data_IF_870704473071
#
_entry.id   IF_870704473071
#
_cell.length_a   1.000
_cell.length_b   1.000
_cell.length_c   1.000
_cell.angle_alpha   90.00
_cell.angle_beta   90.00
_cell.angle_gamma   90.00
#
_symmetry.space_group_name_H-M   'P 1'
#
loop_
_entity.id
_entity.type
_entity.pdbx_description
1 polymer ?
#
# COMPACT_ATOMS: atom_id res chain seq x y z
N UNK A 1 -11.54 -15.34 -7.33
CA UNK A 1 -11.01 -14.51 -6.24
C UNK A 1 -10.49 -14.52 -5.28
N UNK A 2 -9.65 -13.83 -4.71
CA UNK A 2 -9.10 -14.74 -3.66
C UNK A 2 -9.72 -13.94 -2.34
N UNK A 3 -9.82 -15.13 -1.32
CA UNK A 3 -10.42 -14.21 -0.32
C UNK A 3 -9.21 -14.78 0.84
N UNK A 4 -8.71 -13.47 1.75
CA UNK A 4 -8.26 -13.38 3.00
C UNK A 4 -8.87 -13.36 4.16
N UNK A 5 -8.40 -13.98 5.62
CA UNK A 5 -9.29 -13.76 6.62
C UNK A 5 -8.02 -13.14 7.48
N UNK A 6 -8.23 -12.04 7.81
CA UNK A 6 -8.63 -10.88 9.24
C UNK A 6 -7.60 -11.63 10.36
N UNK A 7 -6.78 -11.07 11.07
CA UNK A 7 -6.30 -11.81 12.01
C UNK A 7 -6.04 -10.87 12.92
N UNK A 8 -6.89 -9.50 13.10
CA UNK A 8 -6.57 -8.32 13.32
C UNK A 8 -7.66 -7.09 12.75
N UNK A 9 -6.79 -6.05 13.58
CA UNK A 9 -7.76 -4.73 13.17
C UNK A 9 -6.68 -3.97 12.35
N UNK A 10 -7.40 -3.18 11.21
CA UNK A 10 -6.45 -2.22 10.52
C UNK A 10 -5.87 -1.37 10.72
N UNK A 11 -4.42 -0.83 10.39
CA UNK A 11 -3.79 0.27 10.61
C UNK A 11 -3.51 0.92 9.61
N UNK A 12 -3.25 2.47 9.73
CA UNK A 12 -3.04 3.28 8.51
C UNK A 12 -1.37 2.82 8.68
N UNK A 13 -1.34 3.25 7.31
CA UNK A 13 0.09 3.23 6.94
C UNK A 13 0.11 4.54 6.25
N UNK A 14 1.41 5.06 6.22
CA UNK A 14 2.43 5.93 5.44
C UNK A 14 3.19 5.37 4.45
N UNK A 15 4.21 4.43 4.82
CA UNK A 15 4.98 3.94 4.11
C UNK A 15 5.01 2.72 3.71
N UNK A 16 5.69 2.27 2.64
CA UNK A 16 5.92 0.43 2.84
C UNK A 16 7.46 0.16 2.26
N UNK A 17 8.11 -0.72 2.29
CA UNK A 17 9.35 -0.93 1.28
C UNK A 17 9.12 -2.29 0.55
N UNK A 18 9.04 -1.45 -0.96
CA UNK A 18 8.43 -2.68 -1.93
C UNK A 18 10.05 -2.10 -2.99
N UNK A 19 9.88 -3.05 -4.15
CA UNK A 19 10.72 -3.38 -5.22
C UNK A 19 9.66 -1.91 -5.84
N UNK A 20 10.12 -0.40 -6.53
CA UNK A 20 9.72 0.10 -7.50
C UNK A 20 9.68 -0.64 -8.99
N UNK A 21 9.18 -0.40 -9.88
CA UNK A 21 8.63 -0.91 -11.12
C UNK A 21 10.33 -1.32 -11.98
N UNK A 22 10.67 -0.08 -11.79
CA UNK A 22 12.02 -0.67 -12.28
C UNK A 22 13.90 -0.63 -11.32
N UNK A 23 13.27 -0.73 -9.83
CA UNK A 23 14.54 -0.48 -9.32
C UNK A 23 14.78 -1.61 -8.06
N UNK A 24 15.46 -1.77 -7.45
CA UNK A 24 15.65 -2.36 -6.03
C UNK A 24 14.20 -2.40 -4.80
N UNK A 25 13.90 -2.92 -4.05
CA UNK A 25 13.39 -2.27 -2.69
C UNK A 25 13.76 -1.23 -1.64
N UNK A 26 13.18 -0.30 -1.90
CA UNK A 26 13.23 1.11 -1.11
C UNK A 26 12.07 1.42 -0.95
N UNK A 27 11.96 2.34 0.29
CA UNK A 27 10.97 2.90 1.12
C UNK A 27 10.25 3.95 0.62
N UNK A 28 8.98 4.01 0.33
CA UNK A 28 8.03 4.30 -0.26
C UNK A 28 6.86 5.04 -0.07
N UNK A 29 6.34 6.37 0.16
CA UNK A 29 5.26 6.55 0.30
C UNK A 29 3.86 5.74 -0.59
N UNK A 30 2.90 5.62 0.48
CA UNK A 30 1.73 4.92 0.01
C UNK A 30 0.47 5.97 0.30
N UNK A 31 -0.41 5.93 -0.49
CA UNK A 31 -2.01 6.17 -0.36
C UNK A 31 -3.08 5.52 -1.09
N UNK A 32 -4.00 5.34 -0.03
CA UNK A 32 -5.15 4.59 -1.01
C UNK A 32 -5.32 5.35 -2.50
N UNK A 33 -6.47 5.05 -3.01
CA UNK A 33 -6.87 5.56 -4.05
C UNK A 33 -8.10 4.95 -4.86
N UNK A 34 -9.38 5.91 -4.56
CA UNK A 34 -10.68 6.26 -4.35
C UNK A 34 -11.24 6.53 -5.87
N UNK A 35 -12.24 6.15 -6.40
CA UNK A 35 -13.13 6.67 -7.47
C UNK A 35 -13.96 8.08 -7.40
N UNK A 36 -13.68 8.70 -6.39
CA UNK A 36 -14.58 9.71 -5.86
C UNK A 36 -14.07 10.65 -6.78
N UNK A 37 -14.55 11.34 -7.60
CA UNK A 37 -13.99 13.28 -8.24
C UNK A 37 -13.04 12.47 -9.19
N UNK A 38 -13.04 11.15 -10.05
CA UNK A 38 -12.17 10.45 -10.68
C UNK A 38 -10.86 10.11 -10.56
N UNK A 39 -11.00 9.77 -9.53
CA UNK A 39 -9.78 9.48 -8.75
C UNK A 39 -9.02 10.67 -7.46
N UNK A 40 -9.48 10.36 -6.72
CA UNK A 40 -8.83 10.92 -5.58
C UNK A 40 -7.77 9.95 -4.46
N UNK A 41 -6.81 10.67 -4.10
CA UNK A 41 -6.09 10.34 -2.72
C UNK A 41 -7.12 10.06 -1.67
N UNK A 42 -6.86 8.72 -0.57
CA UNK A 42 -7.64 8.20 0.14
C UNK A 42 -6.31 7.72 1.40
N UNK A 43 -6.70 7.64 2.67
CA UNK A 43 -5.67 6.50 3.60
C UNK A 43 -5.39 5.08 3.32
N UNK A 44 -4.56 4.54 3.27
CA UNK A 44 -4.22 3.81 2.92
C UNK A 44 -3.71 2.47 4.39
N UNK A 45 -4.45 1.64 4.05
CA UNK A 45 -4.27 0.50 5.77
C UNK A 45 -3.48 -0.49 5.52
N UNK A 46 -2.89 -1.64 6.67
CA UNK A 46 -2.77 -2.84 6.33
C UNK A 46 -3.37 -3.61 7.35
N UNK A 47 -3.93 -4.88 7.17
CA UNK A 47 -4.19 -5.73 8.41
C UNK A 47 -3.46 -7.16 7.82
N UNK A 48 -3.59 -7.65 9.18
CA UNK A 48 -2.61 -9.16 9.02
C UNK A 48 -3.57 -10.16 8.68
N UNK A 49 -3.63 -10.70 7.80
CA UNK A 49 -4.15 -12.05 7.32
C UNK A 49 -3.56 -13.46 7.31
N UNK A 50 -4.27 -14.47 7.36
CA UNK A 50 -3.85 -15.70 7.51
C UNK A 50 -3.32 -16.20 5.76
N UNK A 51 -2.06 -16.29 5.47
CA UNK A 51 -1.77 -16.94 4.30
C UNK A 51 -1.66 -18.56 4.63
N UNK A 52 -1.88 -20.04 3.96
CA UNK A 52 -2.31 -20.95 3.64
C UNK A 52 -0.96 -21.94 4.44
N UNK A 53 0.32 -21.26 5.03
CA UNK A 53 0.73 -22.07 5.25
C UNK A 53 2.24 -21.86 5.50
N UNK A 54 2.68 -20.72 5.42
CA UNK A 54 3.99 -20.33 6.07
C UNK A 54 4.17 -19.27 6.94
N UNK A 55 3.28 -18.36 7.23
CA UNK A 55 3.48 -17.05 8.27
C UNK A 55 2.29 -16.40 8.15
N UNK A 56 2.46 -15.34 8.70
CA UNK A 56 0.97 -14.02 9.04
C UNK A 56 1.57 -13.10 7.62
N UNK A 57 1.01 -13.00 6.65
CA UNK A 57 1.11 -12.14 5.97
C UNK A 57 0.54 -10.90 5.94
N UNK A 58 0.48 -9.92 5.23
CA UNK A 58 -0.08 -8.30 5.53
C UNK A 58 -0.71 -7.79 4.46
N UNK A 59 -1.65 -7.92 4.52
CA UNK A 59 -2.73 -6.95 3.23
C UNK A 59 -2.42 -5.76 3.36
N UNK A 60 -2.19 -5.05 2.56
CA UNK A 60 -2.18 -3.71 2.16
C UNK A 60 -3.05 -3.48 0.92
N UNK A 61 -4.14 -2.28 1.18
CA UNK A 61 -4.94 -2.15 0.93
C UNK A 61 -5.55 -0.27 0.94
N UNK A 62 -6.40 0.21 -0.14
CA UNK A 62 -6.72 1.76 -0.12
C UNK A 62 -8.22 1.52 -0.63
N UNK A 63 -8.66 2.40 -1.26
CA UNK A 63 -9.67 2.70 -1.46
C UNK A 63 -10.11 1.58 -2.73
N UNK A 64 -11.42 1.93 -3.59
CA UNK A 64 -12.02 1.06 -4.36
C UNK A 64 -11.21 1.22 -5.38
N UNK A 65 -10.32 1.28 -5.91
CA UNK A 65 -9.17 1.75 -6.98
C UNK A 65 -7.55 1.42 -6.71
N UNK A 66 -7.76 0.92 -5.38
CA UNK A 66 -6.74 0.31 -4.44
C UNK A 66 -5.31 1.04 -3.99
N UNK A 67 -4.19 0.96 -3.87
CA UNK A 67 -2.96 1.69 -3.50
C UNK A 67 -1.89 2.48 -4.46
N UNK A 68 -1.43 3.96 -4.03
CA UNK A 68 -0.49 4.33 -5.27
C UNK A 68 0.60 4.48 -4.49
N UNK A 69 1.85 4.79 -5.12
CA UNK A 69 3.55 4.96 -4.04
C UNK A 69 3.81 5.75 -4.86
N UNK A 70 4.81 6.60 -3.94
CA UNK A 70 5.72 8.03 -4.60
C UNK A 70 6.67 7.44 -4.08
N UNK A 71 8.15 7.74 -4.80
CA UNK A 71 9.36 7.82 -3.95
C UNK A 71 9.24 8.63 -3.04
N UNK A 72 10.20 8.72 -1.70
CA UNK A 72 10.20 9.04 -0.72
C UNK A 72 11.22 10.36 -0.94
N UNK A 73 12.03 10.75 -1.72
CA UNK A 73 12.98 11.84 -2.32
C UNK A 73 11.64 12.84 -3.51
N UNK A 74 10.70 13.47 -3.52
CA UNK A 74 10.32 14.32 -4.02
C UNK A 74 8.79 14.54 -3.34
N UNK A 75 8.26 16.10 -3.56
CA UNK A 75 7.61 16.78 -3.05
C UNK A 75 6.09 16.74 -4.39
N UNK A 76 6.11 16.17 -5.16
CA UNK A 76 5.30 15.84 -6.06
C UNK A 76 3.67 15.09 -5.87
N UNK A 77 2.71 16.29 -6.15
CA UNK A 77 1.37 15.62 -5.38
C UNK A 77 0.70 14.44 -6.41
N UNK A 78 0.27 13.80 -5.27
CA UNK A 78 0.04 12.29 -5.99
C UNK A 78 -1.14 12.52 -7.53
N UNK A 79 -0.65 12.03 -8.16
CA UNK A 79 -1.24 12.06 -9.60
C UNK A 79 -1.06 10.82 -10.95
N UNK A 80 -2.36 10.72 -11.00
CA UNK A 80 -2.26 9.37 -11.96
C UNK A 80 -1.75 9.02 -13.05
N UNK A 81 -1.45 10.33 -13.96
CA UNK A 81 -0.40 10.29 -14.77
C UNK A 81 1.24 10.84 -14.20
N UNK A 82 1.56 10.90 -13.57
CA UNK A 82 3.05 11.04 -13.04
C UNK A 82 3.64 9.70 -13.15
N UNK A 83 4.82 9.47 -14.29
CA UNK A 83 5.57 8.62 -14.50
C UNK A 83 6.33 7.79 -13.43
N UNK A 84 6.60 8.39 -12.48
CA UNK A 84 7.37 8.37 -11.26
C UNK A 84 6.50 7.44 -10.20
N UNK A 85 4.88 7.95 -10.17
CA UNK A 85 4.12 6.92 -9.36
C UNK A 85 3.51 6.16 -10.51
N UNK A 86 3.51 4.62 -8.76
CA UNK A 86 2.24 3.46 -9.49
C UNK A 86 1.90 3.22 -8.82
N UNK A 87 0.25 2.46 -9.02
CA UNK A 87 -0.30 2.00 -8.14
C UNK A 87 -0.57 0.09 -8.16
N UNK A 88 -1.34 -0.30 -7.42
CA UNK A 88 -1.26 -1.74 -7.15
C UNK A 88 -3.06 -1.88 -6.34
N UNK A 89 -3.67 -3.06 -7.21
CA UNK A 89 -4.81 -3.05 -6.66
C UNK A 89 -4.67 -3.35 -4.63
N UNK A 90 -3.94 -3.97 -4.57
CA UNK A 90 -3.37 -4.64 -3.25
C UNK A 90 -2.15 -5.02 -3.19
N UNK A 91 -1.55 -5.10 -2.00
CA UNK A 91 -0.29 -5.85 -1.77
C UNK A 91 -0.25 -7.22 -0.98
N UNK A 92 0.45 -8.06 -0.96
CA UNK A 92 0.76 -8.87 0.29
C UNK A 92 2.46 -8.96 0.67
N UNK A 93 2.10 -8.58 1.94
CA UNK A 93 3.55 -7.88 2.51
C UNK A 93 4.24 -9.39 3.64
N UNK A 94 5.30 -9.82 3.12
CA UNK A 94 5.75 -11.11 4.13
C UNK A 94 6.06 -10.73 5.41
N UNK A 95 6.98 -9.38 5.64
CA UNK A 95 7.05 -8.62 7.05
C UNK A 95 6.72 -7.55 7.28
N UNK A 96 6.02 -7.09 8.87
CA UNK A 96 5.73 -6.27 9.14
C UNK A 96 7.17 -5.07 9.50
N UNK A 97 8.16 -5.42 9.29
CA UNK A 97 9.14 -4.85 9.27
C UNK A 97 9.43 -3.60 7.79
N UNK A 98 8.78 -4.41 6.90
CA UNK A 98 8.28 -3.67 5.82
C UNK A 98 7.22 -2.74 5.92
N UNK A 99 6.58 -2.51 6.83
CA UNK A 99 5.41 -1.32 6.60
C UNK A 99 5.83 -0.07 7.88
N UNK A 100 5.74 1.11 7.57
CA UNK A 100 5.33 2.19 8.78
C UNK A 100 4.06 2.38 8.91
N UNK A 101 3.86 2.70 9.93
CA UNK A 101 2.37 3.18 10.35
C UNK A 101 2.56 4.74 10.49
N UNK A 102 0.99 5.21 9.96
CA UNK A 102 1.06 6.69 10.44
C UNK A 102 0.50 7.20 11.75
N UNK A 103 1.32 7.93 12.35
CA UNK A 103 1.03 8.29 13.31
C UNK A 103 -0.28 9.32 13.61
N UNK A 104 -1.16 8.93 14.78
CA UNK A 104 -2.44 8.95 14.81
C UNK A 104 -3.06 10.46 14.98
#
# INVERSE_FOLDING_TARGET
MRTYEALGRPSRVSQVKIAGPRGPEELHWVTGWQSDGDGTPCPAYYVPVSDSGEGAAYLLYGGDWGVRFRPLDGDEEWRLESPEQWGEPYLLLGDVADIVVAEQ
#
